data_IF_513247898701
#
_entry.id   IF_513247898701
#
_cell.length_a   1.000
_cell.length_b   1.000
_cell.length_c   1.000
_cell.angle_alpha   90.00
_cell.angle_beta   90.00
_cell.angle_gamma   90.00
#
_symmetry.space_group_name_H-M   'P 1'
#
loop_
_entity.id
_entity.type
_entity.pdbx_description
1 polymer ?
#
# COMPACT_ATOMS: atom_id res chain seq x y z
N UNK A 1 -17.36 8.16 9.18
CA UNK A 1 -17.27 7.23 8.04
C UNK A 1 -15.86 7.37 8.28
N UNK A 2 -15.08 5.87 8.08
CA UNK A 2 -13.65 5.83 7.77
C UNK A 2 -13.69 5.91 6.06
N UNK A 3 -12.19 6.36 5.82
CA UNK A 3 -12.34 6.50 3.99
C UNK A 3 -12.22 5.60 3.56
N UNK A 4 -12.74 5.58 1.98
CA UNK A 4 -13.07 3.96 1.56
C UNK A 4 -11.72 3.00 0.95
N UNK A 5 -11.26 2.65 2.31
CA UNK A 5 -10.01 1.16 1.61
C UNK A 5 -10.22 0.55 1.12
N UNK A 6 -11.79 0.32 0.47
CA UNK A 6 -12.20 -0.54 -0.67
C UNK A 6 -11.52 0.03 -1.97
N UNK A 7 -11.54 1.05 -2.53
CA UNK A 7 -11.58 2.30 -3.42
C UNK A 7 -9.72 1.89 -3.61
N UNK A 8 -9.03 2.39 -2.82
CA UNK A 8 -7.63 2.20 -2.58
C UNK A 8 -7.32 0.99 -2.88
N UNK A 9 -7.86 -0.25 -2.32
CA UNK A 9 -7.90 -1.85 -2.92
C UNK A 9 -7.61 -2.10 -3.76
N UNK A 10 -8.65 -1.60 -4.57
CA UNK A 10 -9.60 -2.26 -5.85
C UNK A 10 -7.79 -1.00 -7.20
N UNK A 11 -7.95 0.05 -6.42
CA UNK A 11 -6.84 0.47 -7.34
C UNK A 11 -5.29 0.25 -7.26
N UNK A 12 -4.92 -0.09 -6.03
CA UNK A 12 -3.67 -0.70 -5.73
C UNK A 12 -3.44 -2.10 -6.56
N UNK A 13 -4.14 -3.06 -6.39
CA UNK A 13 -4.49 -4.76 -6.40
C UNK A 13 -4.47 -4.13 -8.36
N UNK A 14 -4.50 -3.39 -8.80
CA UNK A 14 -5.42 -3.49 -10.10
C UNK A 14 -4.09 -2.86 -11.03
N UNK A 15 -3.32 -2.12 -10.36
CA UNK A 15 -2.45 -1.54 -10.80
C UNK A 15 -1.04 -2.16 -10.67
N UNK A 16 -0.98 -2.96 -9.88
CA UNK A 16 0.22 -3.95 -9.54
C UNK A 16 -0.26 -5.43 -10.22
N UNK A 17 -1.54 -6.17 -10.69
CA UNK A 17 -1.45 -7.01 -11.18
C UNK A 17 -1.53 -6.55 -12.41
N UNK A 18 -2.00 -5.65 -12.94
CA UNK A 18 -1.25 -5.32 -14.46
C UNK A 18 0.24 -5.28 -14.99
N UNK A 19 1.02 -4.51 -13.63
CA UNK A 19 2.20 -4.17 -13.83
C UNK A 19 3.04 -5.35 -14.06
N UNK A 20 2.02 -7.01 -13.55
CA UNK A 20 3.20 -8.34 -12.84
C UNK A 20 4.03 -8.43 -11.64
N UNK A 21 3.51 -7.25 -10.94
CA UNK A 21 4.11 -7.60 -9.68
C UNK A 21 3.59 -7.54 -8.44
N UNK A 22 2.64 -8.96 -8.39
CA UNK A 22 1.52 -8.39 -7.16
C UNK A 22 2.50 -8.56 -5.78
N UNK A 23 1.59 -7.87 -4.85
CA UNK A 23 2.17 -8.44 -3.09
C UNK A 23 1.32 -9.08 -2.23
N UNK A 24 1.72 -9.49 -1.23
CA UNK A 24 0.75 -10.75 0.13
C UNK A 24 -0.14 -9.87 -0.03
N UNK A 25 -1.51 -10.62 0.19
CA UNK A 25 -2.65 -10.29 0.70
C UNK A 25 -2.69 -8.92 1.46
N UNK A 26 -1.92 -9.42 2.68
CA UNK A 26 -2.33 -8.66 4.19
C UNK A 26 -1.54 -7.16 3.53
N UNK A 27 -0.32 -7.45 3.03
CA UNK A 27 0.17 -6.00 2.55
C UNK A 27 -0.26 -4.90 1.87
N UNK A 28 -1.43 -5.78 0.95
CA UNK A 28 -2.41 -5.00 0.58
C UNK A 28 -3.45 -4.21 1.03
N UNK A 29 -3.95 -5.27 1.62
CA UNK A 29 -4.86 -4.89 2.80
C UNK A 29 -4.39 -3.51 3.33
N UNK A 30 -3.22 -3.60 4.43
CA UNK A 30 -2.23 -2.05 5.48
C UNK A 30 -1.79 -1.59 4.01
N UNK A 31 -1.68 -1.89 2.89
CA UNK A 31 -1.76 -0.37 2.20
C UNK A 31 -2.40 0.68 1.58
N UNK A 32 -3.46 -0.08 1.54
CA UNK A 32 -4.95 0.02 1.13
C UNK A 32 -5.63 1.08 1.60
N UNK A 33 -5.43 0.55 3.44
CA UNK A 33 -5.96 1.11 4.52
C UNK A 33 -4.79 2.83 4.81
N UNK A 34 -3.68 2.36 4.83
CA UNK A 34 -2.38 3.69 4.73
C UNK A 34 -2.90 4.76 3.68
N UNK A 35 -3.02 4.24 2.46
CA UNK A 35 -3.46 5.09 1.34
C UNK A 35 -4.93 5.36 1.41
N UNK A 36 -5.93 5.22 1.97
CA UNK A 36 -7.27 5.71 1.76
C UNK A 36 -7.20 7.17 3.34
N UNK A 37 -6.47 6.71 4.69
CA UNK A 37 -6.11 7.59 5.36
C UNK A 37 -4.76 8.45 5.23
N UNK A 38 -4.22 8.69 4.05
CA UNK A 38 -2.96 9.34 4.01
C UNK A 38 -1.83 9.13 5.01
N UNK A 39 -1.93 7.80 5.50
CA UNK A 39 -0.75 7.17 6.34
C UNK A 39 0.23 7.48 6.18
N UNK A 40 1.09 7.78 6.87
CA UNK A 40 2.86 7.27 6.46
C UNK A 40 2.61 5.91 7.29
N UNK A 41 3.27 4.63 6.66
CA UNK A 41 3.40 3.51 6.56
C UNK A 41 4.74 3.42 7.27
N UNK A 42 4.96 2.98 8.68
CA UNK A 42 6.41 2.12 9.06
C UNK A 42 6.80 0.78 8.72
N UNK A 43 7.91 0.86 7.93
CA UNK A 43 8.15 -0.70 7.44
C UNK A 43 9.45 -0.86 7.27
N UNK A 44 10.29 -1.97 7.24
CA UNK A 44 11.12 -2.77 6.95
C UNK A 44 11.30 -2.92 5.37
N UNK A 45 9.76 -3.42 4.98
CA UNK A 45 9.70 -4.15 3.51
C UNK A 45 9.89 -3.24 2.72
N UNK A 46 11.05 -1.71 2.44
CA UNK A 46 10.62 -0.71 1.84
C UNK A 46 10.47 -1.08 0.20
N UNK A 47 10.63 -2.02 -0.35
CA UNK A 47 11.15 -2.70 -1.62
C UNK A 47 9.92 -3.29 -2.46
N UNK A 48 8.66 -3.53 -0.87
CA UNK A 48 7.51 -3.63 -1.65
C UNK A 48 6.85 -3.14 -1.42
N UNK A 49 6.60 -2.28 -0.91
CA UNK A 49 5.89 -1.09 -0.51
C UNK A 49 5.85 0.22 -1.24
N UNK A 50 7.22 0.78 -1.55
CA UNK A 50 7.89 1.76 -2.54
C UNK A 50 7.23 1.45 -4.04
N UNK A 51 6.55 0.12 -4.53
CA UNK A 51 5.68 -0.20 -5.73
C UNK A 51 4.18 0.81 -5.62
N UNK A 52 3.78 0.92 -4.36
CA UNK A 52 2.13 1.79 -4.28
C UNK A 52 1.96 3.03 -4.60
N UNK A 53 1.72 3.52 -5.32
CA UNK A 53 1.30 5.11 -5.77
C UNK A 53 0.83 5.61 -4.58
N UNK A 54 0.73 6.68 -4.32
CA UNK A 54 0.43 7.29 -3.04
C UNK A 54 0.64 6.61 -1.69
N UNK A 55 1.42 6.07 -1.82
CA UNK A 55 1.59 5.11 -0.03
C UNK A 55 2.80 5.82 0.41
N UNK A 56 2.88 6.46 1.20
CA UNK A 56 4.20 7.50 2.14
C UNK A 56 3.97 6.07 3.02
N UNK A 57 5.93 5.92 2.92
CA UNK A 57 6.60 4.63 3.48
C UNK A 57 8.18 5.44 4.40
N UNK A 58 8.06 5.14 5.88
CA UNK A 58 9.49 5.10 6.30
C UNK A 58 9.99 3.82 7.17
N UNK A 59 11.19 3.46 7.01
CA UNK A 59 12.34 2.85 7.71
C UNK A 59 12.40 3.58 9.05
N UNK A 60 12.19 2.86 10.25
CA UNK A 60 12.96 3.38 11.38
C UNK A 60 14.17 2.59 12.33
N UNK A 61 14.97 1.68 11.13
CA UNK A 61 15.95 0.87 11.43
C UNK A 61 16.90 1.36 10.70
N UNK A 62 16.27 2.75 9.73
CA UNK A 62 17.74 3.39 9.05
C UNK A 62 17.70 4.76 9.91
#
# INVERSE_FOLDING_TARGET
>A
FEPPADTAYAAIRSGLEKAGRPIAANDLLIAAHAVSLGYTLVTDNERDFARIKGLAAVNWLR
#
